data_IF_032512946433
#
_entry.id   IF_032512946433
#
_cell.length_a   1.000
_cell.length_b   1.000
_cell.length_c   1.000
_cell.angle_alpha   90.00
_cell.angle_beta   90.00
_cell.angle_gamma   90.00
#
_symmetry.space_group_name_H-M   'P 1'
#
loop_
_entity.id
_entity.type
_entity.pdbx_description
1 polymer ?
#
# COMPACT_ATOMS: atom_id res chain seq x y z
N UNK A 1 3.65 0.08 -32.65
CA UNK A 1 2.41 -0.82 -32.92
C UNK A 1 2.38 -1.25 -31.32
N UNK A 2 3.57 -2.06 -29.80
CA UNK A 2 3.34 -2.46 -28.90
C UNK A 2 2.52 -0.91 -27.65
N UNK A 3 3.03 -0.24 -28.27
CA UNK A 3 2.50 0.80 -27.47
C UNK A 3 1.15 1.13 -27.60
N UNK A 4 0.59 0.95 -29.18
CA UNK A 4 -1.01 1.64 -29.45
C UNK A 4 -1.78 0.59 -28.91
N UNK A 5 -1.10 -1.10 -29.44
CA UNK A 5 -1.96 -1.72 -28.49
C UNK A 5 -2.64 -2.38 -26.83
N UNK A 6 -1.25 -1.21 -26.31
CA UNK A 6 -0.83 -1.84 -24.83
C UNK A 6 -2.30 -0.69 -23.88
N UNK A 7 -2.26 0.66 -24.94
CA UNK A 7 -2.85 1.93 -23.90
C UNK A 7 -3.79 2.33 -24.49
N UNK A 8 -3.77 2.13 -25.85
CA UNK A 8 -4.87 2.45 -27.29
C UNK A 8 -6.03 1.68 -27.25
N UNK A 9 -5.91 0.77 -27.00
CA UNK A 9 -6.95 -0.45 -27.51
C UNK A 9 -8.29 -0.58 -26.63
N UNK A 10 -8.17 -0.01 -25.41
CA UNK A 10 -9.28 0.51 -23.72
C UNK A 10 -9.72 -1.23 -23.31
N UNK A 11 -8.59 -2.54 -23.92
CA UNK A 11 -8.70 -4.08 -23.44
C UNK A 11 -8.36 -4.30 -22.07
N UNK A 12 -7.59 -3.03 -21.13
CA UNK A 12 -7.27 -2.72 -19.76
C UNK A 12 -7.65 -2.26 -18.85
N UNK A 13 -8.79 -1.15 -19.18
CA UNK A 13 -9.75 -1.17 -18.65
C UNK A 13 -11.09 -1.61 -17.98
N UNK A 14 -10.83 -1.97 -16.48
CA UNK A 14 -11.99 -3.18 -16.35
C UNK A 14 -12.39 -2.29 -15.34
N UNK A 15 -12.44 -0.63 -15.32
CA UNK A 15 -13.32 -0.09 -14.05
C UNK A 15 -14.36 0.91 -14.52
N UNK A 16 -14.60 1.44 -14.11
CA UNK A 16 -15.78 2.55 -14.24
C UNK A 16 -15.05 4.09 -13.82
N UNK A 17 -14.98 5.24 -14.80
CA UNK A 17 -14.65 5.90 -14.66
C UNK A 17 -15.10 6.64 -13.77
N UNK A 18 -16.11 6.47 -13.18
CA UNK A 18 -17.02 7.68 -12.11
C UNK A 18 -16.75 7.19 -11.01
N UNK A 19 -16.71 5.62 -10.35
CA UNK A 19 -15.84 5.29 -9.38
C UNK A 19 -14.30 5.70 -8.94
N UNK A 20 -14.03 5.17 -10.13
CA UNK A 20 -12.44 5.42 -9.81
C UNK A 20 -12.13 6.97 -9.09
N UNK A 21 -12.60 7.92 -9.87
CA UNK A 21 -12.71 9.43 -10.00
C UNK A 21 -12.90 9.77 -8.26
N UNK A 22 -14.30 9.23 -7.99
CA UNK A 22 -14.67 9.54 -6.34
C UNK A 22 -13.58 8.72 -5.90
N UNK A 23 -12.97 7.77 -5.71
CA UNK A 23 -11.96 6.86 -5.04
C UNK A 23 -10.42 8.10 -4.91
N UNK A 24 -10.52 8.33 -5.78
CA UNK A 24 -8.83 9.14 -6.50
C UNK A 24 -9.37 10.71 -5.56
N UNK A 25 -10.20 11.03 -5.35
CA UNK A 25 -10.75 12.27 -4.70
C UNK A 25 -10.75 12.39 -3.31
N UNK A 26 -11.54 11.23 -2.66
CA UNK A 26 -11.58 10.43 -1.54
C UNK A 26 -9.72 10.21 -1.29
N UNK A 27 -9.05 9.42 -2.09
CA UNK A 27 -7.68 9.78 -1.09
C UNK A 27 -7.28 10.76 -1.03
N UNK A 28 -7.25 11.86 -1.93
CA UNK A 28 -6.79 13.23 -2.27
C UNK A 28 -7.01 14.21 -0.71
N UNK A 29 -8.50 13.98 -0.48
CA UNK A 29 -8.90 14.76 0.47
C UNK A 29 -8.26 14.17 1.79
N UNK A 30 -8.26 12.98 2.20
CA UNK A 30 -8.32 12.05 3.39
C UNK A 30 -6.60 12.57 3.51
N UNK A 31 -5.82 12.51 2.74
CA UNK A 31 -4.22 11.93 2.73
C UNK A 31 -3.48 13.74 2.46
N UNK A 32 -4.58 14.52 1.57
CA UNK A 32 -3.71 16.02 1.13
C UNK A 32 -4.55 17.52 1.29
N UNK A 33 -5.78 17.10 2.09
CA UNK A 33 -6.83 17.95 1.90
C UNK A 33 -6.52 19.53 2.21
N UNK A 34 -5.42 19.66 3.31
CA UNK A 34 -4.68 20.46 3.61
C UNK A 34 -3.90 21.53 2.68
N UNK A 35 -3.43 20.36 2.01
CA UNK A 35 -2.35 20.98 0.88
C UNK A 35 -3.13 21.28 -0.20
N UNK A 36 -4.47 20.64 -1.08
CA UNK A 36 -5.29 21.50 -1.77
C UNK A 36 -5.95 22.69 -1.62
N UNK A 37 -6.65 22.89 -0.28
CA UNK A 37 -6.87 23.83 0.50
C UNK A 37 -5.72 24.86 -0.02
N UNK A 38 -4.71 25.24 0.45
CA UNK A 38 -3.84 25.45 0.67
C UNK A 38 -3.16 26.12 -0.94
N UNK A 39 -3.28 25.23 -2.12
CA UNK A 39 -3.62 25.31 -3.42
C UNK A 39 -3.99 25.97 -3.80
N UNK A 40 -5.62 25.73 -3.74
CA UNK A 40 -6.49 26.35 -4.39
C UNK A 40 -6.53 28.14 -3.83
N UNK A 41 -6.18 28.30 -2.17
CA UNK A 41 -5.87 29.19 -2.21
C UNK A 41 -4.67 30.32 -2.72
N UNK A 42 -3.55 29.39 -3.06
CA UNK A 42 -2.33 30.66 -3.79
C UNK A 42 -2.79 30.37 -5.23
N UNK A 43 -3.20 29.57 -6.04
CA UNK A 43 -3.40 30.29 -7.20
C UNK A 43 -4.88 30.96 -7.42
N UNK A 44 -5.83 31.36 -6.50
CA UNK A 44 -6.20 32.44 -6.67
C UNK A 44 -5.68 33.72 -6.26
N UNK A 45 -4.76 33.73 -4.98
CA UNK A 45 -4.16 34.78 -4.81
C UNK A 45 -3.30 35.19 -5.72
N UNK A 46 -2.31 34.61 -6.27
CA UNK A 46 -0.91 34.43 -7.45
C UNK A 46 -1.85 35.39 -8.85
N UNK A 47 -2.85 34.72 -8.78
CA UNK A 47 -3.75 35.50 -10.22
C UNK A 47 -4.48 36.79 -9.55
N UNK A 48 -5.05 37.34 -8.47
CA UNK A 48 -6.12 38.50 -7.86
C UNK A 48 -4.54 39.24 -8.19
N UNK A 49 -3.22 39.31 -7.26
CA UNK A 49 -2.44 39.83 -6.72
C UNK A 49 -2.11 40.38 -7.90
N UNK A 50 -1.40 39.82 -9.02
CA UNK A 50 -0.75 39.75 -10.24
C UNK A 50 -1.18 39.95 -11.40
N UNK A 51 -2.55 40.47 -11.42
CA UNK A 51 -3.67 40.19 -12.80
C UNK A 51 -3.85 39.08 -13.32
N UNK A 52 -2.53 38.43 -13.25
CA UNK A 52 -2.58 37.02 -13.53
C UNK A 52 -1.75 36.14 -12.78
N UNK A 53 -2.34 34.79 -12.89
CA UNK A 53 -0.71 33.71 -11.83
C UNK A 53 0.39 33.62 -12.97
N UNK A 54 1.47 33.57 -11.92
CA UNK A 54 2.67 33.16 -12.50
C UNK A 54 2.72 31.87 -13.12
N UNK A 55 3.38 31.78 -14.52
CA UNK A 55 3.28 31.07 -15.65
C UNK A 55 3.71 29.39 -14.40
N UNK A 56 4.37 29.47 -13.64
CA UNK A 56 4.65 28.49 -12.66
C UNK A 56 3.70 28.01 -11.99
N UNK A 57 2.97 28.56 -11.32
CA UNK A 57 2.22 28.22 -10.43
C UNK A 57 0.50 27.89 -11.32
N UNK A 58 0.44 28.71 -12.55
CA UNK A 58 -0.45 28.24 -13.27
C UNK A 58 -0.11 26.76 -13.66
N UNK A 59 1.11 26.63 -14.47
CA UNK A 59 1.29 25.04 -15.02
C UNK A 59 1.21 24.23 -13.73
N UNK A 60 1.37 24.43 -12.64
CA UNK A 60 1.47 23.05 -11.49
C UNK A 60 0.33 23.31 -10.87
N UNK A 61 -0.77 24.49 -10.99
CA UNK A 61 -2.40 23.91 -11.01
C UNK A 61 -2.98 23.44 -11.74
N UNK A 62 -2.71 23.47 -12.84
CA UNK A 62 -3.29 22.93 -14.08
C UNK A 62 -2.73 21.30 -14.36
N UNK A 63 -1.61 21.07 -14.03
CA UNK A 63 -1.16 20.25 -14.40
C UNK A 63 -1.88 18.75 -13.04
N UNK A 64 -2.15 19.59 -12.05
CA UNK A 64 -2.69 18.65 -10.65
C UNK A 64 -4.01 18.81 -11.03
N UNK A 65 -5.13 19.75 -11.43
CA UNK A 65 -6.37 18.95 -12.35
C UNK A 65 -6.51 18.32 -13.09
N UNK A 66 -5.49 18.70 -14.17
CA UNK A 66 -5.09 17.52 -15.24
C UNK A 66 -5.07 16.16 -15.11
N UNK A 67 -4.32 15.81 -13.98
CA UNK A 67 -4.23 14.87 -13.63
C UNK A 67 -5.32 13.74 -12.34
N UNK A 68 -6.00 14.65 -11.97
CA UNK A 68 -7.01 14.31 -11.30
C UNK A 68 -8.35 13.46 -12.56
N UNK A 69 -8.06 14.59 -13.34
CA UNK A 69 -9.27 14.19 -14.48
C UNK A 69 -8.74 13.11 -15.23
N UNK A 70 -7.28 12.93 -15.78
CA UNK A 70 -6.36 12.16 -16.75
C UNK A 70 -6.12 10.55 -16.13
N UNK A 71 -6.26 10.62 -14.81
CA UNK A 71 -5.68 9.40 -14.15
C UNK A 71 -6.92 8.23 -14.35
N UNK A 72 -7.79 8.20 -14.14
CA UNK A 72 -8.97 7.35 -14.30
C UNK A 72 -9.36 7.25 -15.83
N UNK A 73 -8.84 7.78 -16.82
CA UNK A 73 -8.72 7.72 -18.22
C UNK A 73 -7.94 6.66 -18.63
N UNK A 74 -6.26 7.22 -17.95
CA UNK A 74 -5.10 6.86 -18.16
C UNK A 74 -4.84 5.48 -17.46
N UNK A 75 -5.11 4.96 -16.28
CA UNK A 75 -4.86 3.82 -15.77
C UNK A 75 -5.56 2.89 -15.72
N UNK A 76 -5.62 1.63 -15.83
CA UNK A 76 -5.92 0.59 -15.52
C UNK A 76 -5.96 -0.05 -13.56
N UNK A 77 -5.28 0.75 -13.22
CA UNK A 77 -4.91 0.45 -11.94
C UNK A 77 -5.29 1.33 -11.06
N UNK A 78 -6.38 1.18 -9.85
CA UNK A 78 -7.22 2.44 -9.26
C UNK A 78 -6.18 1.91 -8.00
N UNK A 79 -5.31 2.71 -7.61
CA UNK A 79 -4.19 3.06 -6.19
C UNK A 79 -3.90 3.87 -5.99
N UNK A 80 -3.79 3.99 -4.40
CA UNK A 80 -3.76 5.33 -4.09
C UNK A 80 -2.34 6.17 -4.31
N UNK A 81 -1.26 5.94 -5.01
CA UNK A 81 -0.34 6.10 -5.28
C UNK A 81 -0.25 7.30 -6.45
N UNK A 82 -1.48 6.88 -6.99
CA UNK A 82 -2.13 8.23 -8.43
C UNK A 82 -2.37 9.21 -7.75
N UNK A 83 -2.99 9.57 -6.28
CA UNK A 83 -2.79 11.45 -6.01
C UNK A 83 -1.59 11.54 -5.85
N UNK A 84 -0.25 11.22 -5.93
CA UNK A 84 1.03 11.76 -6.14
C UNK A 84 1.09 12.64 -7.15
N UNK A 85 0.74 12.29 -8.36
CA UNK A 85 1.06 13.10 -9.70
C UNK A 85 0.27 14.60 -9.48
N UNK A 86 -1.29 14.54 -8.34
CA UNK A 86 -2.23 15.56 -8.28
C UNK A 86 -1.31 16.28 -7.24
N UNK A 87 -0.67 15.35 -6.21
CA UNK A 87 -0.42 16.18 -4.90
C UNK A 87 1.03 17.31 -5.20
N UNK A 88 1.78 16.68 -5.88
CA UNK A 88 3.34 16.88 -5.98
C UNK A 88 3.23 18.53 -6.93
N UNK A 89 2.49 18.56 -7.67
CA UNK A 89 2.20 19.80 -8.66
C UNK A 89 1.16 20.52 -7.48
N UNK A 90 0.42 20.41 -7.43
CA UNK A 90 -0.03 21.19 -6.38
C UNK A 90 0.62 21.97 -5.24
N UNK A 91 1.75 21.45 -4.35
CA UNK A 91 2.26 21.95 -3.85
C UNK A 91 3.23 23.06 -4.01
N UNK A 92 3.50 23.47 -5.22
CA UNK A 92 3.89 24.75 -5.74
C UNK A 92 2.81 26.00 -5.52
N UNK A 93 1.59 25.64 -6.11
CA UNK A 93 0.16 26.86 -5.41
C UNK A 93 0.24 26.72 -3.93
N UNK A 94 0.08 25.63 -3.32
CA UNK A 94 0.03 25.71 -2.02
C UNK A 94 0.73 26.52 -1.00
N UNK A 95 2.51 26.27 -1.50
CA UNK A 95 3.42 26.89 -0.71
C UNK A 95 2.90 28.83 -0.92
N UNK A 96 2.31 28.95 -2.03
CA UNK A 96 1.96 30.10 -2.00
C UNK A 96 0.82 30.39 -1.57
N UNK A 97 0.05 30.27 -1.31
CA UNK A 97 -0.97 30.44 -0.42
C UNK A 97 -0.63 30.02 1.52
N UNK A 98 0.17 29.37 1.67
CA UNK A 98 0.59 29.37 2.71
C UNK A 98 1.65 30.33 2.98
N UNK A 99 2.24 30.91 2.14
CA UNK A 99 3.40 32.09 2.33
C UNK A 99 2.21 33.14 2.15
N UNK A 100 1.15 33.24 1.57
CA UNK A 100 0.16 34.47 1.81
C UNK A 100 -0.07 34.11 3.78
N UNK A 101 -0.74 33.11 3.68
CA UNK A 101 -1.25 32.97 5.30
C UNK A 101 -0.35 33.90 6.16
N UNK A 102 0.83 32.86 6.55
CA UNK A 102 1.89 33.43 7.05
C UNK A 102 1.95 35.14 7.15
N UNK A 103 2.52 35.82 5.57
CA UNK A 103 1.96 37.06 5.40
C UNK A 103 1.79 38.06 6.52
N UNK A 104 0.27 37.60 5.70
CA UNK A 104 -1.34 38.38 6.24
C UNK A 104 -1.05 37.79 8.18
N UNK A 105 -0.58 36.75 8.67
CA UNK A 105 -0.78 36.69 10.19
C UNK A 105 0.46 37.71 10.76
N UNK A 106 1.39 37.86 10.00
CA UNK A 106 2.79 38.78 10.38
C UNK A 106 2.25 40.16 10.55
N UNK A 107 2.01 40.63 9.45
CA UNK A 107 1.07 41.91 9.00
C UNK A 107 -0.01 42.46 10.29
N UNK A 108 -0.90 41.55 10.44
CA UNK A 108 -1.75 41.55 11.77
C UNK A 108 -1.52 41.65 12.97
N UNK A 109 0.28 40.93 13.48
CA UNK A 109 0.43 40.61 14.54
C UNK A 109 1.49 42.33 14.53
N UNK A 110 1.82 43.42 13.49
CA UNK A 110 2.18 44.21 13.35
C UNK A 110 1.59 45.79 13.91
N UNK A 111 0.46 44.97 12.81
CA UNK A 111 -0.38 46.30 13.38
C UNK A 111 -1.45 46.02 14.26
N UNK A 112 -1.38 45.35 15.06
CA UNK A 112 -1.64 45.18 16.37
C UNK A 112 -3.74 44.78 16.36
N UNK A 113 -3.73 44.30 14.99
CA UNK A 113 -5.29 43.79 14.74
C UNK A 113 -5.47 42.18 15.10
N UNK A 114 -6.02 42.54 16.27
CA UNK A 114 -6.29 41.06 16.93
C UNK A 114 -7.59 40.52 16.23
N UNK A 115 -8.29 40.62 15.53
CA UNK A 115 -9.44 39.69 15.07
C UNK A 115 -8.53 39.12 13.70
N UNK A 116 -7.21 40.20 12.78
CA UNK A 116 -6.73 38.86 11.38
C UNK A 116 -5.65 38.35 12.86
N UNK A 117 -5.42 38.51 13.04
CA UNK A 117 -4.15 37.64 14.31
C UNK A 117 -4.72 36.63 14.69
N UNK A 118 -6.08 36.58 15.52
CA UNK A 118 -6.58 35.12 15.54
C UNK A 118 -7.04 34.42 14.75
N UNK A 119 -7.70 35.06 13.48
CA UNK A 119 -8.20 34.06 12.73
C UNK A 119 -7.16 33.54 11.44
N UNK A 120 -5.85 34.36 11.86
CA UNK A 120 -4.13 33.83 11.10
C UNK A 120 -4.16 32.80 11.66
N UNK A 121 -4.20 32.68 13.04
CA UNK A 121 -3.90 31.79 14.06
C UNK A 121 -4.77 29.94 14.23
N UNK A 122 -5.98 30.49 14.15
CA UNK A 122 -6.60 29.21 13.79
C UNK A 122 -6.48 28.50 12.74
N UNK A 123 -6.24 29.37 11.36
CA UNK A 123 -5.95 28.96 10.31
C UNK A 123 -4.42 27.80 10.00
N UNK A 124 -3.69 28.48 10.97
CA UNK A 124 -2.38 27.72 11.02
C UNK A 124 -2.88 26.16 11.87
N UNK A 125 -3.30 26.79 12.70
CA UNK A 125 -3.35 25.95 13.94
C UNK A 125 -4.39 24.72 13.56
N UNK A 126 -5.00 24.96 12.79
CA UNK A 126 -6.15 23.94 12.36
C UNK A 126 -5.49 22.87 10.79
N UNK A 127 -3.83 23.53 10.41
CA UNK A 127 -3.84 23.15 9.39
C UNK A 127 -3.07 22.08 9.47
N UNK A 128 -2.08 22.84 10.73
CA UNK A 128 -0.95 21.52 11.65
C UNK A 128 -2.01 20.54 12.23
N UNK A 129 -3.04 20.85 12.84
CA UNK A 129 -3.79 19.42 13.36
C UNK A 129 -4.04 18.52 12.32
N UNK A 130 -4.45 19.07 10.79
CA UNK A 130 -5.08 18.32 9.90
C UNK A 130 -4.03 17.91 9.58
N UNK A 131 -2.57 17.72 9.28
CA UNK A 131 -1.46 17.16 8.88
C UNK A 131 -1.53 15.79 9.70
N UNK A 132 -1.25 16.42 11.64
CA UNK A 132 -0.85 15.71 12.47
C UNK A 132 -1.81 14.53 12.51
N UNK A 133 -3.53 14.99 12.33
CA UNK A 133 -4.24 13.98 12.37
C UNK A 133 -4.18 13.04 11.17
N UNK A 134 -4.03 13.25 10.00
CA UNK A 134 -3.60 12.46 8.67
C UNK A 134 -2.53 11.35 9.08
N UNK A 135 -1.13 12.34 9.74
CA UNK A 135 -0.26 11.36 10.36
C UNK A 135 -0.37 9.89 11.05
N UNK A 136 -1.02 10.74 11.95
CA UNK A 136 -1.49 9.47 13.30
C UNK A 136 -2.34 8.79 12.47
N UNK A 137 -3.21 8.76 11.41
CA UNK A 137 -4.53 7.90 10.75
C UNK A 137 -3.50 7.08 10.06
N UNK A 138 -2.93 7.49 9.02
CA UNK A 138 -2.89 7.20 8.11
C UNK A 138 -0.62 6.62 8.38
N UNK A 139 -0.10 6.85 8.48
CA UNK A 139 1.14 6.87 8.90
C UNK A 139 1.50 5.75 9.84
N UNK A 140 1.19 6.01 11.11
CA UNK A 140 1.17 5.54 12.63
C UNK A 140 -0.08 4.28 13.16
N UNK A 141 -0.99 5.06 12.77
CA UNK A 141 -2.19 3.84 12.57
C UNK A 141 -2.04 2.32 12.58
N UNK A 142 -2.50 1.56 13.01
CA UNK A 142 -2.12 -0.12 12.96
C UNK A 142 -3.40 -0.08 12.28
N UNK A 143 -4.22 0.61 12.43
CA UNK A 143 -6.02 0.10 11.62
C UNK A 143 -5.52 -0.32 10.20
N UNK A 144 -6.46 -1.35 9.80
CA UNK A 144 -6.50 -2.07 8.18
C UNK A 144 -7.69 -0.97 7.87
N UNK A 145 -8.57 -0.10 8.47
CA UNK A 145 -9.61 0.03 7.77
C UNK A 145 -9.74 1.54 6.51
N UNK A 146 -8.33 1.83 7.05
CA UNK A 146 -7.60 2.85 6.32
C UNK A 146 -7.57 2.60 4.69
N UNK A 147 -8.41 2.51 3.92
CA UNK A 147 -8.01 1.81 2.58
C UNK A 147 -7.97 2.96 1.61
N UNK A 148 -8.64 3.99 2.15
CA UNK A 148 -8.57 5.38 1.21
C UNK A 148 -7.05 5.37 0.72
N UNK A 149 -6.09 5.79 1.72
CA UNK A 149 -4.91 6.18 1.29
C UNK A 149 -4.04 5.12 1.55
N UNK A 150 -3.78 4.07 1.92
CA UNK A 150 -3.22 2.86 2.26
C UNK A 150 -3.22 1.88 0.87
N UNK A 151 -2.00 1.74 0.78
CA UNK A 151 -1.69 0.96 -0.50
C UNK A 151 -2.60 -0.36 -0.56
N UNK A 152 -3.10 -0.83 -1.30
CA UNK A 152 -3.41 -2.24 -0.79
C UNK A 152 -2.39 -3.68 -1.11
N UNK A 153 -1.56 -2.88 -1.37
CA UNK A 153 -0.34 -3.75 -1.82
C UNK A 153 0.29 -4.34 -0.36
N UNK A 154 -0.02 -3.32 0.76
CA UNK A 154 0.68 -3.57 1.86
C UNK A 154 0.06 -4.53 3.06
N UNK A 155 1.01 -5.47 3.59
CA UNK A 155 0.30 -6.42 4.32
C UNK A 155 -0.11 -6.13 5.55
N UNK A 156 -1.12 -6.67 6.06
CA UNK A 156 -1.79 -6.56 7.20
C UNK A 156 -1.04 -6.66 8.41
N UNK A 157 -1.03 -5.40 9.08
CA UNK A 157 -0.34 -4.86 10.58
C UNK A 157 -0.37 -6.35 11.48
N UNK A 158 -1.26 -6.66 11.51
CA UNK A 158 -1.54 -8.40 12.14
C UNK A 158 -0.27 -8.89 11.62
N UNK A 159 -0.33 -9.13 10.67
CA UNK A 159 0.82 -9.85 9.79
C UNK A 159 2.07 -9.60 10.47
N UNK A 160 2.44 -8.73 11.36
CA UNK A 160 3.38 -7.89 11.31
C UNK A 160 4.23 -9.02 12.58
N UNK A 161 3.20 -9.54 13.62
CA UNK A 161 3.90 -10.49 14.87
C UNK A 161 3.60 -11.82 14.35
N UNK A 162 3.45 -11.97 13.41
CA UNK A 162 3.57 -13.21 12.68
C UNK A 162 5.06 -13.51 11.84
N UNK A 163 5.17 -12.64 10.88
CA UNK A 163 6.20 -12.41 10.18
C UNK A 163 7.46 -12.31 11.42
N UNK A 164 7.16 -11.72 12.58
CA UNK A 164 8.69 -11.92 13.45
C UNK A 164 8.92 -12.92 14.17
N UNK A 165 7.89 -13.70 14.32
CA UNK A 165 8.04 -15.23 14.27
C UNK A 165 9.05 -16.04 13.32
N UNK A 166 8.42 -15.95 11.88
CA UNK A 166 9.13 -16.01 10.59
C UNK A 166 10.74 -15.87 10.98
N UNK A 167 10.77 -14.03 11.19
CA UNK A 167 11.78 -14.21 11.09
C UNK A 167 13.23 -15.06 12.31
N UNK A 168 12.51 -14.95 13.24
CA UNK A 168 13.15 -15.66 14.32
C UNK A 168 13.59 -17.13 13.96
N UNK A 169 12.78 -17.81 13.62
CA UNK A 169 12.68 -19.37 12.71
C UNK A 169 14.16 -19.54 11.53
N UNK A 170 14.05 -18.17 10.78
CA UNK A 170 15.11 -18.07 9.69
C UNK A 170 16.07 -17.81 10.22
N UNK A 171 16.19 -16.95 11.16
CA UNK A 171 17.87 -17.31 11.97
C UNK A 171 18.75 -18.53 12.79
N UNK A 172 17.59 -19.40 13.02
CA UNK A 172 18.00 -20.39 13.77
C UNK A 172 17.87 -21.82 13.02
N UNK A 173 16.99 -21.88 12.33
CA UNK A 173 16.47 -22.88 11.75
C UNK A 173 17.84 -23.67 10.34
N UNK A 174 17.94 -24.79 10.78
CA UNK A 174 18.73 -25.79 9.50
C UNK A 174 18.03 -26.09 8.74
N UNK A 175 18.36 -25.93 7.46
CA UNK A 175 17.54 -26.49 6.04
C UNK A 175 16.18 -25.53 5.69
N UNK A 176 14.80 -25.98 5.18
CA UNK A 176 14.08 -24.66 4.85
C UNK A 176 13.84 -24.18 5.52
N UNK A 177 13.16 -22.94 5.28
CA UNK A 177 12.78 -22.53 6.72
C UNK A 177 11.39 -22.24 6.28
N UNK A 178 10.67 -21.61 5.04
CA UNK A 178 9.46 -21.72 4.76
C UNK A 178 9.09 -22.24 3.57
N UNK A 179 7.89 -22.77 3.86
CA UNK A 179 7.25 -23.46 2.47
C UNK A 179 5.87 -22.96 1.80
N UNK A 180 6.48 -22.50 1.01
CA UNK A 180 4.65 -22.02 -0.14
C UNK A 180 3.93 -23.13 -0.45
N UNK A 181 2.64 -23.41 0.17
CA UNK A 181 1.81 -24.60 0.01
C UNK A 181 1.18 -24.39 -1.62
N UNK A 182 1.38 -24.72 -2.72
CA UNK A 182 1.23 -24.46 -4.13
C UNK A 182 -0.09 -25.29 -4.06
N UNK A 183 -1.41 -24.16 -4.77
CA UNK A 183 -2.32 -24.46 -4.71
C UNK A 183 -2.88 -24.39 -6.31
N UNK A 184 -4.53 -24.34 -6.28
CA UNK A 184 -5.07 -23.97 -7.34
C UNK A 184 -6.20 -22.61 -7.07
N UNK A 185 -6.09 -21.80 -7.70
CA UNK A 185 -7.47 -21.09 -7.52
C UNK A 185 -8.45 -21.53 -7.44
N UNK A 186 -9.83 -21.32 -6.43
CA UNK A 186 -10.94 -22.16 -6.68
C UNK A 186 -11.44 -22.01 -7.85
N UNK A 187 -11.72 -20.64 -8.27
CA UNK A 187 -12.54 -19.94 -9.61
C UNK A 187 -11.92 -20.12 -10.95
N UNK A 188 -10.58 -19.68 -10.72
CA UNK A 188 -9.83 -19.72 -12.02
C UNK A 188 -8.83 -20.57 -12.62
N UNK A 189 -8.68 -21.44 -11.34
CA UNK A 189 -7.57 -22.67 -11.73
C UNK A 189 -6.20 -22.10 -11.85
N UNK A 190 -6.39 -20.97 -11.60
CA UNK A 190 -4.52 -20.88 -12.01
C UNK A 190 -4.03 -21.02 -10.52
N UNK A 191 -2.50 -21.61 -11.32
CA UNK A 191 -1.66 -22.49 -10.02
C UNK A 191 -1.05 -20.91 -9.25
N UNK A 192 -1.01 -20.73 -7.92
CA UNK A 192 -0.66 -19.71 -7.04
C UNK A 192 0.62 -20.55 -6.10
N UNK A 193 1.69 -19.61 -5.28
CA UNK A 193 1.89 -19.98 -4.21
C UNK A 193 3.50 -21.16 -4.86
N UNK A 194 3.05 -21.63 -6.55
CA UNK A 194 4.40 -22.66 -6.40
C UNK A 194 5.33 -22.16 -7.54
N UNK A 195 6.63 -22.20 -7.06
CA UNK A 195 8.13 -21.75 -8.28
C UNK A 195 8.64 -23.39 -8.05
N UNK A 196 8.83 -23.18 -9.54
CA UNK A 196 9.87 -24.52 -9.83
C UNK A 196 10.99 -24.24 -9.32
N UNK A 197 11.82 -23.21 -9.35
CA UNK A 197 13.35 -23.11 -9.15
C UNK A 197 13.62 -21.89 -8.40
N UNK A 198 13.36 -22.06 -7.09
CA UNK A 198 13.50 -20.86 -5.87
C UNK A 198 14.65 -20.16 -5.89
N UNK A 199 15.75 -20.52 -6.64
CA UNK A 199 16.99 -20.01 -7.28
C UNK A 199 17.04 -18.90 -8.48
N UNK A 200 16.15 -19.09 -9.34
CA UNK A 200 15.70 -18.47 -10.16
C UNK A 200 14.46 -18.07 -10.46
N UNK A 201 13.43 -17.17 -9.47
CA UNK A 201 12.03 -17.30 -9.10
C UNK A 201 11.14 -16.16 -10.33
N UNK A 202 12.14 -15.63 -10.84
CA UNK A 202 11.70 -14.89 -11.97
C UNK A 202 12.23 -15.06 -13.33
N UNK A 203 12.64 -15.92 -13.43
CA UNK A 203 13.44 -16.91 -14.87
C UNK A 203 12.43 -16.95 -16.22
N UNK A 204 11.35 -17.11 -15.70
CA UNK A 204 10.02 -17.21 -16.57
C UNK A 204 8.93 -16.37 -16.16
N UNK A 205 8.63 -15.10 -15.71
CA UNK A 205 7.95 -14.53 -15.12
C UNK A 205 6.22 -14.97 -15.45
N UNK A 206 6.52 -15.43 -16.81
CA UNK A 206 5.10 -15.58 -17.11
C UNK A 206 4.40 -16.96 -17.13
N UNK A 207 5.44 -17.98 -16.50
CA UNK A 207 4.78 -19.53 -15.50
C UNK A 207 5.15 -19.16 -14.43
N UNK A 208 5.90 -18.67 -13.74
CA UNK A 208 6.62 -18.42 -12.41
C UNK A 208 5.17 -17.65 -11.70
N UNK A 209 5.03 -18.57 -10.61
CA UNK A 209 3.54 -17.90 -9.96
C UNK A 209 3.79 -17.51 -8.61
N UNK A 210 5.54 -16.85 -8.42
CA UNK A 210 6.21 -16.02 -7.74
C UNK A 210 5.41 -14.84 -7.33
N UNK A 211 5.03 -14.10 -8.19
CA UNK A 211 4.33 -12.87 -7.84
C UNK A 211 3.14 -13.06 -6.93
N UNK A 212 2.39 -14.19 -7.06
CA UNK A 212 1.13 -14.57 -6.52
C UNK A 212 1.39 -14.58 -5.04
N UNK A 213 2.83 -14.45 -4.39
CA UNK A 213 3.59 -14.27 -3.01
C UNK A 213 3.07 -12.75 -2.78
N UNK A 214 3.26 -11.89 -3.62
CA UNK A 214 3.18 -10.44 -2.92
C UNK A 214 2.34 -10.41 -1.81
N UNK A 215 3.17 -9.73 -0.73
CA UNK A 215 4.88 -9.14 -0.65
C UNK A 215 5.24 -9.69 0.14
N UNK A 216 4.45 -11.22 0.82
CA UNK A 216 5.84 -11.83 1.41
C UNK A 216 6.99 -12.24 0.58
N UNK A 217 7.62 -12.02 0.00
CA UNK A 217 9.24 -12.56 -0.63
C UNK A 217 9.73 -11.50 0.04
N UNK A 218 9.56 -10.11 -0.27
CA UNK A 218 9.99 -8.93 0.26
C UNK A 218 10.93 -9.10 2.14
N UNK A 219 9.90 -10.13 2.69
CA UNK A 219 10.33 -10.27 4.15
C UNK A 219 11.27 -11.30 4.42
N UNK A 220 10.65 -12.22 3.32
CA UNK A 220 11.36 -13.70 3.46
C UNK A 220 13.16 -13.61 2.63
N UNK A 221 13.05 -12.85 1.95
CA UNK A 221 14.28 -12.21 1.95
C UNK A 221 15.30 -11.33 2.82
N UNK A 222 14.37 -10.68 3.13
CA UNK A 222 15.00 -9.59 4.42
C UNK A 222 15.60 -10.35 5.42
N UNK A 223 14.78 -11.36 6.05
CA UNK A 223 15.19 -12.43 7.06
C UNK A 223 16.16 -13.27 6.61
N UNK A 224 16.67 -13.57 5.34
CA UNK A 224 17.85 -14.60 4.47
C UNK A 224 16.95 -16.16 4.59
N UNK A 225 15.49 -16.08 4.86
CA UNK A 225 14.96 -17.25 4.99
C UNK A 225 14.91 -18.46 3.66
N UNK A 226 15.16 -19.45 4.06
CA UNK A 226 15.37 -20.50 3.01
C UNK A 226 14.02 -20.95 2.64
N UNK A 227 13.33 -20.56 1.61
CA UNK A 227 12.09 -20.66 1.24
C UNK A 227 11.42 -21.95 0.15
N UNK A 228 10.71 -22.71 0.00
CA UNK A 228 10.41 -23.57 -1.08
C UNK A 228 9.21 -23.63 -1.32
N UNK A 229 8.63 -24.72 -2.36
CA UNK A 229 7.24 -24.11 -2.72
C UNK A 229 6.37 -25.94 -3.22
N UNK A 230 5.62 -26.20 -2.69
CA UNK A 230 5.05 -27.72 -3.16
C UNK A 230 4.56 -27.34 -4.73
N UNK A 231 4.57 -28.24 -5.46
CA UNK A 231 4.00 -28.36 -6.60
C UNK A 231 1.91 -28.38 -5.98
N UNK A 232 1.13 -27.76 -7.38
CA UNK A 232 -0.33 -28.00 -6.41
C UNK A 232 -0.80 -29.20 -6.55
N UNK A 233 -0.36 -30.44 -6.99
CA UNK A 233 -0.66 -31.63 -7.10
C UNK A 233 -0.59 -32.66 -5.55
N UNK A 234 0.87 -31.62 -4.94
CA UNK A 234 1.36 -32.36 -3.68
C UNK A 234 0.32 -32.46 -2.82
N UNK A 235 -0.44 -33.64 -2.08
CA UNK A 235 -1.39 -33.61 -0.88
C UNK A 235 -0.25 -32.85 0.50
N UNK A 236 -1.82 -32.25 1.46
CA UNK A 236 -1.13 -31.78 2.68
C UNK A 236 -0.25 -32.84 3.43
N UNK A 237 -0.68 -34.55 3.64
CA UNK A 237 -0.34 -35.53 4.38
C UNK A 237 1.52 -35.97 3.93
N UNK A 238 1.17 -35.60 2.19
CA UNK A 238 2.82 -35.79 1.46
C UNK A 238 3.59 -34.63 1.96
N UNK A 239 3.28 -33.32 1.98
CA UNK A 239 4.24 -32.07 2.38
C UNK A 239 4.69 -32.48 3.40
N UNK A 240 3.58 -32.97 4.50
CA UNK A 240 3.60 -32.99 5.89
C UNK A 240 4.96 -33.74 6.31
N UNK A 241 5.63 -35.04 5.28
CA UNK A 241 6.21 -35.61 6.05
C UNK A 241 7.74 -35.06 5.97
N UNK A 242 8.01 -33.78 5.58
CA UNK A 242 9.47 -32.89 5.28
C UNK A 242 8.92 -31.57 5.32
N UNK A 243 7.39 -31.65 6.23
CA UNK A 243 7.28 -29.64 6.45
C UNK A 243 8.65 -28.77 7.30
N UNK A 244 8.69 -27.81 6.55
CA UNK A 244 9.74 -27.25 7.51
C UNK A 244 8.67 -26.41 8.58
N UNK A 245 9.66 -25.32 9.91
CA UNK A 245 9.11 -24.72 10.83
C UNK A 245 7.55 -23.79 10.16
N UNK A 246 8.05 -23.20 9.48
CA UNK A 246 6.40 -22.51 8.49
C UNK A 246 6.00 -22.69 7.35
N UNK A 247 4.85 -23.41 7.38
CA UNK A 247 3.91 -23.36 5.92
C UNK A 247 2.73 -22.24 5.79
N UNK A 248 3.21 -21.52 4.58
CA UNK A 248 2.01 -20.36 4.06
C UNK A 248 1.19 -20.98 3.11
N UNK A 249 -0.37 -20.58 3.23
CA UNK A 249 -1.15 -21.35 2.31
C UNK A 249 -2.30 -20.36 2.21
N UNK A 250 -2.71 -20.36 1.45
CA UNK A 250 -4.19 -20.23 1.17
C UNK A 250 -5.40 -20.35 2.27
N UNK A 251 -6.07 -19.49 2.97
CA UNK A 251 -7.14 -20.23 3.56
C UNK A 251 -8.14 -21.54 3.02
N UNK A 252 -8.35 -21.50 1.85
CA UNK A 252 -9.23 -22.60 1.19
C UNK A 252 -8.22 -23.70 1.28
N UNK A 253 -7.06 -23.81 1.27
CA UNK A 253 -6.29 -25.30 2.24
C UNK A 253 -6.05 -25.18 4.00
N UNK A 254 -6.97 -24.43 4.44
CA UNK A 254 -6.61 -24.67 5.99
C UNK A 254 -7.10 -26.18 6.37
N UNK A 255 -8.20 -26.44 6.03
CA UNK A 255 -8.76 -28.02 6.80
C UNK A 255 -7.95 -28.99 6.75
N UNK A 256 -7.48 -29.06 5.17
CA UNK A 256 -6.93 -30.40 4.79
C UNK A 256 -5.26 -30.13 5.38
N UNK A 257 -4.79 -28.66 5.54
CA UNK A 257 -3.03 -28.40 6.25
C UNK A 257 -3.36 -28.89 7.85
N UNK A 258 -4.38 -28.16 8.48
CA UNK A 258 -4.53 -28.32 10.09
C UNK A 258 -4.56 -29.92 10.58
N UNK A 259 -5.19 -30.63 9.61
CA UNK A 259 -4.96 -32.52 9.39
C UNK A 259 -3.63 -32.76 9.73
N UNK A 260 -3.20 -32.63 8.80
CA UNK A 260 -2.02 -33.06 8.15
C UNK A 260 -0.55 -32.35 9.39
N UNK A 261 -1.14 -30.71 9.97
CA UNK A 261 0.58 -30.29 10.69
C UNK A 261 -0.57 -30.30 12.50
N UNK A 262 -0.54 -31.28 12.92
CA UNK A 262 -1.41 -31.02 14.09
C UNK A 262 -0.18 -30.43 15.40
N UNK A 263 0.73 -30.10 14.73
CA UNK A 263 1.83 -29.62 16.32
C UNK A 263 2.37 -28.02 15.74
N UNK A 264 1.30 -27.56 14.41
CA UNK A 264 1.15 -26.28 13.71
C UNK A 264 0.59 -25.33 14.97
N UNK A 265 0.64 -24.29 15.19
CA UNK A 265 0.12 -22.99 15.41
C UNK A 265 -0.44 -22.17 14.23
N UNK A 266 -1.79 -21.75 13.91
CA UNK A 266 -2.41 -21.42 12.84
C UNK A 266 -2.61 -20.18 13.07
N UNK A 267 -1.98 -18.93 11.98
CA UNK A 267 -2.17 -17.70 12.06
C UNK A 267 -3.25 -17.26 10.71
N UNK A 268 -4.40 -16.65 11.08
CA UNK A 268 -4.50 -16.04 9.93
C UNK A 268 -4.70 -14.43 9.60
N UNK A 269 -4.61 -14.32 8.46
CA UNK A 269 -4.22 -13.10 7.50
C UNK A 269 -5.05 -12.85 6.57
N UNK A 270 -5.67 -11.31 6.44
CA UNK A 270 -5.90 -11.02 5.16
C UNK A 270 -4.78 -10.94 3.91
N UNK A 271 -4.46 -10.87 3.15
CA UNK A 271 -3.69 -11.08 1.68
C UNK A 271 -4.30 -10.33 0.69
N UNK A 272 -4.37 -8.70 1.44
CA UNK A 272 -5.03 -7.69 0.45
C UNK A 272 -4.59 -7.40 -0.83
N UNK A 273 -3.30 -7.41 -1.54
CA UNK A 273 -3.26 -7.39 -2.80
C UNK A 273 -4.21 -8.33 -3.90
N UNK A 274 -4.63 -9.52 -3.29
CA UNK A 274 -4.86 -10.22 -3.78
C UNK A 274 -6.75 -10.49 -3.49
N UNK A 275 -7.26 -9.77 -2.41
CA UNK A 275 -8.59 -9.54 -1.86
C UNK A 275 -8.71 -10.96 -1.47
N UNK A 276 -7.87 -12.01 -1.13
CA UNK A 276 -7.80 -13.09 -0.56
C UNK A 276 -7.66 -13.18 0.82
N UNK A 277 -7.66 -14.38 1.85
CA UNK A 277 -7.23 -14.91 2.87
C UNK A 277 -5.93 -15.65 2.70
N UNK A 278 -4.68 -15.82 3.46
CA UNK A 278 -3.95 -16.71 3.85
C UNK A 278 -3.66 -17.45 5.14
N UNK A 279 -3.46 -18.35 5.66
CA UNK A 279 -2.94 -18.73 6.36
C UNK A 279 -1.53 -19.36 6.91
N UNK A 280 -0.95 -19.09 8.08
CA UNK A 280 0.29 -19.45 8.33
C UNK A 280 0.76 -20.33 9.57
N UNK A 281 1.11 -21.49 9.26
CA UNK A 281 1.38 -22.37 10.12
C UNK A 281 2.54 -22.41 10.69
N UNK A 282 3.04 -22.29 11.84
CA UNK A 282 4.19 -22.19 12.70
C UNK A 282 4.32 -23.32 13.81
N UNK A 283 5.67 -23.82 13.79
CA UNK A 283 6.13 -24.77 14.61
C UNK A 283 6.33 -24.03 15.32
N UNK A 284 5.50 -24.03 16.52
CA UNK A 284 5.97 -22.85 17.46
C UNK A 284 7.43 -23.53 18.53
N UNK A 285 7.56 -24.99 18.28
CA UNK A 285 8.44 -25.24 19.07
C UNK A 285 10.02 -25.11 18.76
N UNK A 286 9.95 -24.77 17.38
CA UNK A 286 11.02 -23.92 16.59
C UNK A 286 11.58 -22.56 17.84
N UNK A 287 10.66 -21.70 18.07
CA UNK A 287 10.84 -20.77 18.51
C UNK A 287 11.61 -20.95 19.68
N UNK A 288 13.20 -20.56 20.20
CA UNK A 288 13.92 -20.80 21.25
C UNK A 288 13.48 -19.89 21.92
N UNK A 289 13.42 -20.26 23.21
CA UNK A 289 12.54 -20.27 25.34
C UNK A 289 13.67 -18.53 25.27
N UNK A 290 14.86 -18.65 24.92
CA UNK A 290 15.42 -17.11 25.09
C UNK A 290 15.03 -15.54 24.30
N UNK A 291 14.05 -16.08 23.32
CA UNK A 291 14.00 -14.89 22.84
C UNK A 291 12.66 -14.41 22.75
N UNK A 292 11.61 -15.03 24.20
CA UNK A 292 9.91 -14.58 24.55
C UNK A 292 10.09 -13.62 25.60
N UNK A 293 11.49 -12.76 25.99
CA UNK A 293 11.75 -12.12 27.23
C UNK A 293 11.47 -10.41 26.36
#
# INVERSE_FOLDING_TARGET
>A
EKFYGQWASGTHQSHDYLPFLFDLLETIVYGSGVLVVFALLGFVVDGYSNGRSRDLVAFAAYWGVASVVGYPVATDIQAPWAALHVVLPLAIPAAVGGGYIYRTARQSVAIEDAIGTTIAALVILSAVAGVAAANVTYVDSTSQDNKQVLQWAQPNNDLKDTLQKVERISRTNEGHDVLFYGTKHPNSGNTLFYVKDESAPLENWQVSNWHSRLPLPWYTEMYGANVTSTPPNVTATEMAQDAPPVVIAYDWNRSELESALPGYTVYEHDFKLWDERIVVFIDESKLSVSQLA
#
